data_IF_610392881224
#
_entry.id   IF_610392881224
#
_cell.length_a   1.000
_cell.length_b   1.000
_cell.length_c   1.000
_cell.angle_alpha   90.00
_cell.angle_beta   90.00
_cell.angle_gamma   90.00
#
_symmetry.space_group_name_H-M   'P 1'
#
loop_
_entity.id
_entity.type
_entity.pdbx_description
1 polymer ?
#
# COMPACT_ATOMS: atom_id res chain seq x y z
N UNK A 1 -14.13 -1.32 -10.25
CA UNK A 1 -12.60 -1.28 -9.64
C UNK A 1 -12.17 -2.90 -9.67
N UNK A 2 -11.17 -2.78 -10.09
CA UNK A 2 -10.40 -4.73 -9.99
C UNK A 2 -9.02 -3.87 -9.07
N UNK A 3 -8.46 -5.20 -8.12
CA UNK A 3 -7.25 -5.07 -7.81
C UNK A 3 -6.53 -6.47 -8.66
N UNK A 4 -5.25 -5.39 -8.87
CA UNK A 4 -4.18 -6.48 -9.65
C UNK A 4 -2.67 -6.17 -9.03
N UNK A 5 -1.70 -6.90 -9.35
CA UNK A 5 -0.46 -7.02 -9.76
C UNK A 5 -0.21 -5.34 -10.12
N UNK A 6 0.89 -4.75 -10.18
CA UNK A 6 1.83 -3.73 -10.75
C UNK A 6 2.13 -4.55 -12.24
N UNK A 7 1.39 -3.62 -13.31
CA UNK A 7 1.04 -3.54 -14.82
C UNK A 7 1.37 -2.39 -15.48
N UNK A 8 2.26 -2.59 -16.77
CA UNK A 8 3.13 -1.54 -17.24
C UNK A 8 1.67 -0.76 -18.52
N UNK A 9 0.52 -1.70 -18.37
CA UNK A 9 -0.47 -0.59 -19.04
C UNK A 9 -0.92 0.82 -18.42
N UNK A 10 -0.74 0.80 -17.21
CA UNK A 10 -0.85 1.90 -16.72
C UNK A 10 0.13 3.33 -16.31
N UNK A 11 1.34 2.90 -17.47
CA UNK A 11 1.85 3.93 -17.06
C UNK A 11 1.47 5.62 -16.87
N UNK A 12 0.37 5.90 -17.88
CA UNK A 12 0.43 7.04 -18.33
C UNK A 12 -0.38 7.42 -16.83
N UNK A 13 -1.46 6.56 -16.40
CA UNK A 13 -2.26 7.05 -15.15
C UNK A 13 -1.73 7.12 -14.44
N UNK A 14 -0.61 6.18 -13.84
CA UNK A 14 0.13 6.27 -12.75
C UNK A 14 1.27 7.49 -12.86
N UNK A 15 1.61 7.69 -13.59
CA UNK A 15 2.55 8.95 -13.60
C UNK A 15 1.75 10.61 -13.70
N UNK A 16 0.33 10.07 -13.91
CA UNK A 16 -0.34 11.39 -14.09
C UNK A 16 -1.13 11.44 -11.62
N UNK A 17 -1.12 10.04 -11.64
CA UNK A 17 -1.55 9.78 -9.88
C UNK A 17 -0.04 10.42 -9.49
N UNK A 18 1.02 10.46 -9.29
CA UNK A 18 2.26 10.84 -9.30
C UNK A 18 2.58 12.41 -8.95
N UNK A 19 2.55 12.91 -10.27
CA UNK A 19 2.07 14.62 -10.29
C UNK A 19 1.22 14.78 -9.30
N UNK A 20 -0.45 14.05 -9.15
CA UNK A 20 -1.16 15.07 -8.38
C UNK A 20 -0.79 14.34 -6.78
N UNK A 21 0.10 13.35 -6.26
CA UNK A 21 0.95 13.36 -5.21
C UNK A 21 1.73 14.64 -4.77
N UNK A 22 2.73 14.86 -5.70
CA UNK A 22 3.76 15.64 -5.98
C UNK A 22 3.11 17.21 -5.61
N UNK A 23 2.25 17.76 -6.40
CA UNK A 23 0.93 18.87 -6.20
C UNK A 23 0.25 19.18 -4.74
N UNK A 24 0.50 18.12 -3.74
CA UNK A 24 0.12 18.06 -2.67
C UNK A 24 1.30 18.03 -1.81
N UNK A 25 1.96 18.36 -2.38
CA UNK A 25 3.11 17.88 -1.36
C UNK A 25 3.72 16.71 -0.40
N UNK A 26 3.18 15.64 -1.22
CA UNK A 26 2.77 14.57 -0.94
C UNK A 26 4.06 13.84 -1.53
N UNK A 27 5.40 12.87 -1.33
CA UNK A 27 6.27 11.95 -2.09
C UNK A 27 5.64 11.12 -2.80
N UNK A 28 5.26 11.46 -3.99
CA UNK A 28 4.64 10.85 -5.01
C UNK A 28 5.84 9.30 -5.16
N UNK A 29 6.95 9.28 -5.09
CA UNK A 29 7.73 8.12 -5.23
C UNK A 29 7.01 7.31 -4.31
N UNK A 30 6.70 7.30 -2.98
CA UNK A 30 6.45 7.04 -1.71
C UNK A 30 5.10 6.37 -2.10
N UNK A 31 3.67 7.27 -2.17
CA UNK A 31 2.85 7.36 -2.38
C UNK A 31 2.26 6.31 -3.57
N UNK A 32 3.22 6.32 -4.68
CA UNK A 32 2.53 5.22 -5.63
C UNK A 32 3.66 4.12 -5.40
N UNK A 33 4.53 4.13 -4.53
CA UNK A 33 5.05 2.41 -3.85
C UNK A 33 6.10 2.41 -5.07
N UNK A 34 6.59 3.65 -6.08
CA UNK A 34 7.49 3.39 -6.85
C UNK A 34 9.44 4.00 -6.21
N UNK A 35 8.83 3.90 -4.80
CA UNK A 35 10.42 4.17 -4.13
C UNK A 35 11.68 3.06 -4.95
N UNK A 36 12.37 3.57 -4.86
CA UNK A 36 13.77 3.35 -5.91
C UNK A 36 14.37 3.02 -6.83
N UNK A 37 12.93 4.16 -7.68
CA UNK A 37 12.85 4.20 -9.43
C UNK A 37 12.28 5.85 -9.27
N UNK A 38 13.39 6.70 -9.58
CA UNK A 38 13.14 8.33 -9.63
C UNK A 38 11.85 8.16 -11.06
N UNK A 39 11.29 9.76 -10.84
CA UNK A 39 10.82 9.80 -11.68
C UNK A 39 10.86 9.78 -13.05
N UNK A 40 12.12 10.34 -13.35
CA UNK A 40 12.66 10.07 -14.77
C UNK A 40 13.13 9.05 -15.57
N UNK A 41 13.25 7.97 -14.45
CA UNK A 41 13.23 6.92 -14.87
C UNK A 41 11.93 5.67 -15.50
N UNK A 42 10.61 6.23 -14.62
CA UNK A 42 9.46 5.55 -14.80
C UNK A 42 8.36 6.28 -15.92
N UNK A 43 9.52 7.63 -16.63
CA UNK A 43 9.10 8.66 -17.67
C UNK A 43 8.92 7.44 -19.11
N UNK A 44 10.49 6.60 -19.14
CA UNK A 44 10.50 5.53 -20.31
C UNK A 44 9.51 4.05 -20.01
N UNK A 45 8.75 3.87 -20.99
CA UNK A 45 8.42 2.68 -20.92
C UNK A 45 8.63 1.29 -20.06
N UNK A 46 10.30 1.19 -20.94
CA UNK A 46 11.23 -0.13 -20.41
C UNK A 46 11.73 0.24 -18.49
N UNK A 47 11.96 1.28 -17.99
CA UNK A 47 11.79 2.06 -16.81
C UNK A 47 10.89 1.64 -16.12
N UNK A 48 9.51 2.21 -16.24
CA UNK A 48 8.11 1.61 -15.38
C UNK A 48 7.88 0.07 -15.74
N UNK A 49 8.23 -0.55 -16.55
CA UNK A 49 8.13 -1.99 -16.88
C UNK A 49 9.38 -2.92 -16.17
N UNK A 50 10.16 -2.22 -15.81
CA UNK A 50 11.32 -2.61 -14.69
C UNK A 50 10.91 -2.29 -13.37
N UNK A 51 10.28 -1.37 -13.43
CA UNK A 51 10.09 -1.17 -11.87
C UNK A 51 8.59 -2.33 -11.45
N UNK A 52 7.89 -2.08 -12.38
CA UNK A 52 6.61 -2.84 -12.48
C UNK A 52 7.34 -4.51 -11.76
N UNK A 53 7.88 -5.06 -12.66
CA UNK A 53 8.90 -6.12 -12.84
C UNK A 53 9.28 -6.50 -11.24
N UNK A 54 10.09 -5.62 -10.44
CA UNK A 54 10.51 -5.32 -9.66
C UNK A 54 9.85 -5.63 -8.25
N UNK A 55 8.62 -5.12 -8.46
CA UNK A 55 7.34 -4.51 -7.32
C UNK A 55 6.75 -6.28 -7.31
N UNK A 56 6.70 -6.92 -7.99
CA UNK A 56 5.80 -8.27 -8.82
C UNK A 56 7.09 -9.29 -7.79
N UNK A 57 8.30 -9.04 -7.94
CA UNK A 57 9.17 -9.95 -7.27
C UNK A 57 9.45 -9.90 -5.72
N UNK A 58 9.08 -8.65 -5.49
CA UNK A 58 9.42 -8.20 -4.12
C UNK A 58 8.75 -9.03 -2.87
N UNK A 59 7.65 -10.02 -3.49
CA UNK A 59 7.40 -11.05 -2.35
C UNK A 59 8.17 -12.11 -2.20
N UNK A 60 9.21 -12.28 -2.99
CA UNK A 60 9.93 -13.99 -3.36
C UNK A 60 11.13 -13.29 -3.31
N UNK A 61 10.93 -12.53 -3.46
CA UNK A 61 13.12 -11.77 -3.89
C UNK A 61 13.18 -10.73 -3.79
N UNK A 62 12.86 -10.10 -2.22
CA UNK A 62 13.20 -8.53 -1.51
C UNK A 62 14.01 -8.15 -2.12
N UNK A 63 15.06 -7.00 -1.94
CA UNK A 63 16.13 -6.54 -1.96
C UNK A 63 16.56 -6.84 -0.68
N UNK A 64 17.95 -6.67 -0.74
CA UNK A 64 18.74 -6.66 0.44
C UNK A 64 18.32 -5.50 1.88
N UNK A 65 18.01 -6.20 2.74
CA UNK A 65 18.00 -5.00 3.98
C UNK A 65 15.82 -5.29 3.92
N UNK A 66 15.45 -5.49 2.74
CA UNK A 66 14.11 -5.75 2.89
C UNK A 66 13.34 -7.14 3.08
N UNK A 67 12.22 -6.85 3.90
CA UNK A 67 10.99 -8.09 4.38
C UNK A 67 10.62 -8.34 2.98
N UNK A 68 10.19 -9.29 2.72
CA UNK A 68 9.11 -9.81 1.36
C UNK A 68 8.10 -9.36 1.76
N UNK A 69 7.59 -8.42 0.61
CA UNK A 69 6.53 -7.76 0.22
C UNK A 69 6.00 -7.94 -0.87
N UNK A 70 3.93 -7.42 -0.93
CA UNK A 70 2.80 -8.23 -1.84
C UNK A 70 2.52 -6.47 -2.09
N UNK A 71 2.79 -6.00 -3.38
CA UNK A 71 1.86 -4.83 -3.62
C UNK A 71 1.14 -5.26 -4.65
N UNK A 72 0.47 -4.80 -4.34
CA UNK A 72 -1.20 -4.47 -5.51
C UNK A 72 -2.04 -3.11 -5.39
N UNK A 73 -2.52 -3.10 -7.05
CA UNK A 73 -2.99 -1.70 -7.04
C UNK A 73 -4.90 -1.84 -7.07
N UNK A 74 -5.17 -0.81 -6.89
CA UNK A 74 -6.35 -0.68 -7.35
C UNK A 74 -6.55 0.20 -8.70
N UNK A 75 -7.58 -0.59 -9.63
CA UNK A 75 -7.56 0.17 -11.02
C UNK A 75 -8.97 0.51 -11.79
N UNK A 76 -9.30 1.11 -12.27
CA UNK A 76 -10.46 1.30 -13.00
C UNK A 76 -10.44 1.79 -14.22
N UNK A 77 -11.03 1.10 -15.63
CA UNK A 77 -10.56 0.81 -16.71
C UNK A 77 -8.95 0.80 -17.47
N UNK A 78 -8.55 2.07 -17.43
CA UNK A 78 -6.94 2.83 -17.72
C UNK A 78 -6.80 3.38 -16.64
N UNK A 79 -7.21 3.47 -15.68
CA UNK A 79 -6.94 4.37 -14.50
C UNK A 79 -6.26 3.46 -13.67
N UNK A 80 -5.41 4.33 -12.95
CA UNK A 80 -4.74 3.72 -11.46
C UNK A 80 -5.33 4.68 -10.35
N UNK A 81 -6.15 3.80 -9.52
CA UNK A 81 -6.46 5.14 -8.39
C UNK A 81 -5.87 4.33 -6.72
N UNK A 82 -4.75 3.63 -6.78
CA UNK A 82 -3.80 3.48 -5.74
C UNK A 82 -3.52 2.36 -5.40
N UNK A 83 -2.75 2.07 -4.52
CA UNK A 83 -1.79 1.04 -3.69
C UNK A 83 -2.15 0.48 -2.26
N UNK A 84 -1.78 -0.67 -2.73
CA UNK A 84 -1.60 -1.50 -1.29
C UNK A 84 -0.15 -2.40 -0.72
N UNK A 85 0.78 -1.84 -0.27
CA UNK A 85 2.06 -2.58 0.23
C UNK A 85 1.73 -3.67 1.49
N UNK A 86 1.71 -4.83 1.23
CA UNK A 86 1.69 -5.93 2.02
C UNK A 86 2.93 -6.26 2.97
N UNK A 87 3.66 -5.89 3.75
CA UNK A 87 4.76 -6.73 4.31
C UNK A 87 4.83 -7.82 5.00
N UNK A 88 5.29 -9.25 4.70
CA UNK A 88 5.16 -10.32 4.91
C UNK A 88 5.38 -10.59 6.26
N UNK A 89 6.65 -9.72 7.05
CA UNK A 89 6.73 -9.76 8.61
C UNK A 89 7.73 -8.64 8.79
N UNK A 90 7.50 -8.32 9.71
CA UNK A 90 8.34 -6.62 10.61
C UNK A 90 9.78 -6.56 11.16
N UNK A 91 10.51 -5.98 10.67
CA UNK A 91 12.02 -5.62 11.51
C UNK A 91 11.55 -4.59 12.15
N UNK A 92 13.05 -4.12 13.41
CA UNK A 92 12.99 -3.18 14.08
C UNK A 92 12.49 -2.12 13.23
N UNK A 93 12.59 -1.56 12.29
CA UNK A 93 12.35 -0.13 11.92
C UNK A 93 10.63 -0.33 11.11
N UNK A 94 10.41 -1.53 10.88
CA UNK A 94 8.61 -1.68 10.55
C UNK A 94 7.87 -1.71 11.55
N UNK A 95 8.39 -2.37 12.36
CA UNK A 95 7.73 -2.22 14.06
C UNK A 95 7.72 -0.79 14.37
N UNK A 96 8.52 -0.12 14.08
CA UNK A 96 8.60 1.70 14.68
C UNK A 96 7.59 2.52 13.81
N UNK A 97 7.93 2.10 12.43
CA UNK A 97 7.72 3.43 11.33
C UNK A 97 6.68 3.08 10.07
N UNK A 98 6.75 1.65 9.66
CA UNK A 98 5.84 0.94 8.93
C UNK A 98 4.73 -0.05 8.64
N UNK A 99 4.94 -0.52 9.61
CA UNK A 99 3.29 -1.44 9.92
C UNK A 99 3.26 -2.64 8.82
N UNK A 100 2.83 -3.38 9.05
CA UNK A 100 2.36 -4.69 7.63
C UNK A 100 1.89 -4.03 6.54
N UNK A 101 1.07 -3.30 6.69
CA UNK A 101 0.03 -2.60 5.63
C UNK A 101 0.54 -1.27 5.33
N UNK A 102 0.91 -0.42 4.72
CA UNK A 102 0.34 1.14 3.98
C UNK A 102 -0.28 1.04 2.79
N UNK A 103 -1.00 1.89 2.55
CA UNK A 103 -1.71 1.93 1.47
C UNK A 103 -1.48 3.53 0.96
N UNK A 104 -1.94 4.03 -0.17
CA UNK A 104 -1.98 5.18 -0.71
C UNK A 104 -3.21 5.61 -1.77
N UNK A 105 -4.19 6.33 -1.90
CA UNK A 105 -5.35 6.41 -2.83
C UNK A 105 -4.68 8.03 -3.93
N UNK A 106 -4.66 7.98 -4.59
CA UNK A 106 -4.80 9.02 -5.45
C UNK A 106 -5.86 9.86 -5.50
N UNK A 107 -5.19 11.16 -5.40
CA UNK A 107 -5.79 13.00 -4.79
C UNK A 107 -7.13 12.47 -4.80
N UNK A 108 -7.70 12.79 -6.25
CA UNK A 108 -8.80 12.97 -7.60
C UNK A 108 -9.59 11.77 -7.61
N UNK A 109 -9.15 11.31 -6.56
CA UNK A 109 -10.22 9.66 -6.30
C UNK A 109 -10.46 8.88 -5.19
N UNK A 110 -9.99 10.52 -3.99
CA UNK A 110 -10.19 10.14 -2.56
C UNK A 110 -11.56 10.17 -1.90
N UNK A 111 -12.17 10.02 -0.48
CA UNK A 111 -13.28 9.52 -0.01
C UNK A 111 -14.43 8.67 -0.52
N UNK A 112 -13.95 7.46 -1.67
CA UNK A 112 -15.04 6.85 -2.22
C UNK A 112 -14.45 5.37 -2.06
N UNK A 113 -14.32 5.70 -0.86
CA UNK A 113 -14.05 4.04 -0.15
C UNK A 113 -12.45 3.01 -0.54
N UNK A 114 -11.95 3.85 -1.68
CA UNK A 114 -10.89 2.78 -2.23
C UNK A 114 -9.42 2.82 -1.33
N UNK A 115 -9.58 3.09 0.06
CA UNK A 115 -8.90 2.71 1.06
C UNK A 115 -9.14 1.68 1.80
N UNK A 116 -10.48 1.59 2.27
CA UNK A 116 -11.03 0.35 2.69
C UNK A 116 -11.07 -0.56 1.90
N UNK A 117 -11.40 -0.63 0.67
CA UNK A 117 -11.06 -1.65 -0.07
C UNK A 117 -9.57 -2.08 -0.19
N UNK A 118 -8.62 -0.96 -0.19
CA UNK A 118 -6.93 -1.63 -0.34
C UNK A 118 -6.68 -2.21 1.06
N UNK A 119 -7.19 -1.56 2.20
CA UNK A 119 -6.68 -2.13 3.38
C UNK A 119 -7.20 -3.71 3.71
N UNK A 120 -9.02 -3.82 3.52
CA UNK A 120 -9.25 -5.04 3.58
C UNK A 120 -8.56 -6.21 2.73
N UNK A 121 -8.08 -5.84 1.59
CA UNK A 121 -7.18 -6.71 0.32
C UNK A 121 -5.86 -7.05 1.14
N UNK A 122 -5.42 -6.21 1.89
CA UNK A 122 -4.21 -5.96 2.48
C UNK A 122 -4.99 -6.89 3.80
N UNK A 123 -5.10 -6.83 3.98
CA UNK A 123 -5.60 -7.29 5.74
C UNK A 123 -5.80 -9.18 5.03
N UNK A 124 -6.25 -9.73 3.81
CA UNK A 124 -6.36 -10.77 3.11
C UNK A 124 -5.32 -11.52 2.82
N UNK A 125 -3.92 -10.62 2.63
CA UNK A 125 -3.35 -11.05 2.00
C UNK A 125 -2.57 -11.66 3.06
N UNK A 126 -2.37 -10.74 4.62
CA UNK A 126 -2.02 -11.08 5.73
C UNK A 126 -2.44 -12.38 5.64
N UNK A 127 -3.80 -12.62 6.38
CA UNK A 127 -4.45 -14.06 6.86
C UNK A 127 -3.93 -14.95 5.69
N UNK A 128 -3.85 -15.00 4.61
CA UNK A 128 -3.51 -15.77 3.67
C UNK A 128 -2.06 -16.64 4.07
N UNK A 129 -1.31 -15.59 4.21
CA UNK A 129 0.57 -16.38 5.12
C UNK A 129 0.47 -16.39 6.77
N UNK A 130 -0.85 -16.19 6.63
CA UNK A 130 -0.80 -16.86 8.46
C UNK A 130 -0.54 -15.65 9.02
N UNK A 131 -0.76 -14.52 9.45
CA UNK A 131 -0.60 -13.87 10.09
C UNK A 131 -1.77 -13.25 10.48
N UNK A 132 -2.13 -13.24 11.78
CA UNK A 132 -3.22 -13.37 12.58
C UNK A 132 -3.70 -11.93 13.05
N UNK A 133 -2.71 -11.20 13.12
CA UNK A 133 -2.91 -9.99 13.56
C UNK A 133 -2.10 -8.95 13.29
N UNK A 134 -2.50 -8.15 12.65
CA UNK A 134 -1.32 -7.11 11.54
C UNK A 134 -1.36 -5.65 12.58
N UNK A 135 0.14 -5.08 12.54
CA UNK A 135 0.50 -3.65 12.84
C UNK A 135 0.13 -3.06 11.80
N UNK A 136 -0.77 -2.06 11.86
CA UNK A 136 -1.27 -0.56 10.96
C UNK A 136 -0.56 0.62 11.44
N UNK A 137 0.18 1.35 10.95
CA UNK A 137 0.22 3.10 11.42
C UNK A 137 -0.07 3.64 10.67
N UNK A 138 -0.75 4.91 10.92
CA UNK A 138 -1.19 6.36 10.38
C UNK A 138 -0.50 7.43 11.46
N UNK A 139 -0.18 8.27 10.54
CA UNK A 139 0.14 9.97 11.32
C UNK A 139 -0.79 10.08 12.21
N UNK A 140 -0.42 10.63 13.44
CA UNK A 140 -1.22 11.38 13.98
C UNK A 140 -2.76 12.16 13.64
N UNK A 141 -2.21 12.99 13.26
CA UNK A 141 -3.22 14.09 12.05
C UNK A 141 -4.52 13.52 10.82
N UNK A 142 -3.43 12.29 10.05
CA UNK A 142 -4.50 11.42 9.06
C UNK A 142 -5.34 10.75 9.95
N UNK A 143 -6.70 11.52 9.68
CA UNK A 143 -8.07 11.47 10.46
C UNK A 143 -8.53 10.55 9.05
N UNK A 144 -8.04 10.42 7.85
CA UNK A 144 -8.60 9.24 6.69
C UNK A 144 -8.33 8.35 7.04
N UNK A 145 -6.73 7.75 7.35
CA UNK A 145 -6.87 6.78 7.03
C UNK A 145 -6.44 6.33 8.96
N UNK A 146 -6.90 7.10 10.05
CA UNK A 146 -7.50 6.64 11.47
C UNK A 146 -8.57 6.31 11.26
N UNK A 147 -9.92 6.55 10.81
CA UNK A 147 -11.47 6.53 10.67
C UNK A 147 -11.16 4.91 9.35
N UNK A 148 -10.53 4.51 8.49
CA UNK A 148 -10.51 3.48 7.38
C UNK A 148 -9.95 2.55 8.62
N UNK A 149 -9.10 2.71 9.55
CA UNK A 149 -8.12 1.50 10.27
C UNK A 149 -9.42 0.93 11.52
N UNK A 150 -10.02 2.00 12.02
CA UNK A 150 -10.64 1.91 13.18
C UNK A 150 -12.15 0.90 12.60
N UNK A 151 -11.91 1.49 11.35
CA UNK A 151 -14.15 1.00 10.66
C UNK A 151 -13.38 -1.04 10.19
N UNK A 152 -12.08 -1.27 10.07
CA UNK A 152 -11.40 -2.33 9.56
C UNK A 152 -11.29 -3.16 11.02
N UNK A 153 -11.54 -2.44 12.43
CA UNK A 153 -11.61 -3.12 13.66
C UNK A 153 -9.97 -2.70 14.77
N UNK A 154 -9.58 -1.77 14.10
CA UNK A 154 -8.40 -1.69 14.60
C UNK A 154 -8.16 -0.93 15.83
N UNK A 155 -7.57 -1.52 16.48
CA UNK A 155 -7.20 -1.41 18.64
C UNK A 155 -6.13 -0.49 18.33
N UNK A 156 -6.42 1.03 18.47
CA UNK A 156 -5.12 1.38 19.11
C UNK A 156 -4.03 0.55 20.15
N UNK A 157 -3.32 0.80 20.11
CA UNK A 157 -2.30 -0.01 20.72
C UNK A 157 -1.39 1.54 21.48
N UNK A 158 -1.01 1.60 20.74
CA UNK A 158 -0.32 3.56 21.12
C UNK A 158 -0.03 4.11 19.97
N UNK A 159 0.30 5.55 20.95
CA UNK A 159 1.05 6.46 19.99
C UNK A 159 2.51 6.85 20.71
N UNK A 160 3.02 6.83 19.38
CA UNK A 160 4.65 7.08 19.53
C UNK A 160 5.15 7.44 18.72
N UNK A 161 6.28 8.69 18.55
CA UNK A 161 6.91 9.40 17.38
C UNK A 161 5.52 9.91 16.26
N UNK A 162 4.72 10.43 16.75
CA UNK A 162 3.78 11.01 15.68
C UNK A 162 2.98 10.09 15.02
N UNK A 163 2.83 8.94 15.42
CA UNK A 163 2.12 7.98 14.80
C UNK A 163 1.25 7.41 15.72
N UNK A 164 0.28 6.52 14.59
CA UNK A 164 -1.10 5.96 15.77
C UNK A 164 -0.22 3.90 15.75
N UNK A 165 -0.17 3.49 16.66
CA UNK A 165 -0.42 1.98 16.34
C UNK A 165 -1.62 1.49 16.50
N UNK A 166 -1.86 0.76 15.30
CA UNK A 166 -2.82 -0.15 15.30
C UNK A 166 -2.80 -1.97 15.04
N UNK A 167 -3.79 -2.42 16.36
CA UNK A 167 -3.61 -3.76 16.17
C UNK A 167 -4.66 -4.00 15.33
N UNK A 168 -5.29 -5.04 14.28
CA UNK A 168 -6.05 -5.46 13.71
C UNK A 168 -5.88 -6.80 13.19
N UNK A 169 -7.27 -7.74 13.69
CA UNK A 169 -7.40 -9.06 13.47
C UNK A 169 -8.21 -9.21 11.76
N UNK A 170 -6.89 -10.24 11.40
CA UNK A 170 -7.13 -10.66 9.62
C UNK A 170 -8.00 -11.91 9.39
N UNK A 171 -8.22 -12.37 10.42
CA UNK A 171 -9.17 -13.49 10.55
C UNK A 171 -10.42 -13.55 9.61
N UNK A 172 -11.33 -12.37 10.16
CA UNK A 172 -12.53 -11.84 9.37
C UNK A 172 -12.29 -11.23 7.96
N UNK A 173 -10.97 -11.13 7.18
CA UNK A 173 -10.62 -11.03 5.79
C UNK A 173 -10.48 -11.77 4.87
N UNK A 174 -9.92 -12.55 5.40
CA UNK A 174 -9.99 -14.22 4.73
C UNK A 174 -10.90 -14.56 3.53
N UNK A 175 -10.33 -14.93 2.11
CA UNK A 175 -11.43 -15.53 0.89
C UNK A 175 -12.29 -16.78 1.79
N UNK A 176 -13.19 -16.76 1.98
CA UNK A 176 -13.43 -18.01 2.33
C UNK A 176 -13.72 -18.98 0.98
N UNK A 177 -12.68 -19.92 1.41
CA UNK A 177 -12.17 -21.23 0.44
C UNK A 177 -13.97 -22.00 0.39
N UNK A 178 -14.59 -21.82 -1.00
CA UNK A 178 -15.62 -22.49 -1.13
C UNK A 178 -15.59 -23.72 -1.73
#
# INVERSE_FOLDING_TARGET
MRIIEPDERFRVSFLEAWDEFDAEDERGAECTGAFGFPRRQCDSAAGFAAMCARRRLDATDPPEGFVPATMLWAVDGDRWLGRVSVRHELNDHLVRFGGHVGYAVRPSVRLRGIATVLLRVGLGVLNGIGVGKALILCAEDNEGSRRVIETAGGELEKIAEGLRHYRVATRQWGTRRG
#
